data_IF_540424020944
#
_entry.id   IF_540424020944
#
_cell.length_a   1.000
_cell.length_b   1.000
_cell.length_c   1.000
_cell.angle_alpha   90.00
_cell.angle_beta   90.00
_cell.angle_gamma   90.00
#
_symmetry.space_group_name_H-M   'P 1'
#
loop_
_entity.id
_entity.type
_entity.pdbx_description
1 polymer ?
#
# COMPACT_ATOMS: atom_id res chain seq x y z
N UNK A 1 1.91 11.99 40.49
CA UNK A 1 2.53 13.20 40.29
C UNK A 1 2.41 13.61 39.05
N UNK A 2 2.72 15.01 38.77
CA UNK A 2 2.73 15.58 37.19
C UNK A 2 3.10 15.08 36.21
N UNK A 3 4.62 15.09 36.65
CA UNK A 3 5.75 13.76 35.60
C UNK A 3 4.59 12.32 35.01
N UNK A 4 4.22 11.73 36.13
CA UNK A 4 3.83 10.75 35.51
C UNK A 4 2.41 10.79 34.66
N UNK A 5 2.24 11.94 34.88
CA UNK A 5 0.78 12.22 33.90
C UNK A 5 1.10 12.86 32.19
N UNK A 6 2.54 13.14 32.03
CA UNK A 6 2.72 13.66 30.96
C UNK A 6 3.42 12.46 30.51
N UNK A 7 4.30 11.63 31.41
CA UNK A 7 4.91 9.97 30.93
C UNK A 7 3.54 9.43 30.07
N UNK A 8 2.94 9.26 31.23
CA UNK A 8 1.21 8.50 30.26
C UNK A 8 0.59 9.23 29.04
N UNK A 9 0.98 10.77 29.10
CA UNK A 9 0.38 11.30 27.62
C UNK A 9 1.15 10.93 26.45
N UNK A 10 2.67 10.95 27.13
CA UNK A 10 3.20 10.82 26.07
C UNK A 10 3.42 9.45 25.73
N UNK A 11 3.17 8.31 26.32
CA UNK A 11 2.73 6.97 25.54
C UNK A 11 1.64 6.64 25.18
N UNK A 12 0.66 7.45 25.37
CA UNK A 12 -0.79 7.13 24.49
C UNK A 12 -0.53 8.04 23.54
N UNK A 13 -0.39 8.98 23.34
CA UNK A 13 -0.26 9.79 21.94
C UNK A 13 1.20 9.46 20.53
N UNK A 14 1.98 8.19 21.38
CA UNK A 14 2.98 7.61 20.58
C UNK A 14 2.72 6.64 20.44
N UNK A 15 1.57 6.13 20.87
CA UNK A 15 1.28 4.64 20.54
C UNK A 15 -0.29 5.25 19.25
N UNK A 16 -1.18 6.12 19.78
CA UNK A 16 -1.63 5.98 18.83
C UNK A 16 -1.55 6.73 17.31
N UNK A 17 -0.51 7.52 17.03
CA UNK A 17 0.63 7.61 15.84
C UNK A 17 0.87 6.55 15.40
N UNK A 18 1.29 5.80 16.27
CA UNK A 18 2.41 4.18 15.66
C UNK A 18 1.31 3.94 15.09
N UNK A 19 0.30 3.24 15.60
CA UNK A 19 -0.83 2.58 15.04
C UNK A 19 -1.54 2.89 13.61
N UNK A 20 -1.43 4.49 13.78
CA UNK A 20 -2.30 5.44 13.38
C UNK A 20 -1.17 4.85 11.23
N UNK A 21 -0.31 5.64 11.93
CA UNK A 21 0.69 5.15 10.35
C UNK A 21 1.04 3.80 10.14
N UNK A 22 1.08 2.75 10.76
CA UNK A 22 1.60 1.35 10.54
C UNK A 22 -0.02 1.04 10.05
N UNK A 23 -1.39 1.11 10.06
CA UNK A 23 -2.80 1.06 9.57
C UNK A 23 -2.75 1.26 8.18
N UNK A 24 -2.13 2.85 8.10
CA UNK A 24 -2.15 3.81 6.51
C UNK A 24 -1.10 2.89 5.71
N UNK A 25 0.34 2.67 6.47
CA UNK A 25 1.14 1.77 5.64
C UNK A 25 0.60 0.50 4.93
N UNK A 26 0.00 -0.08 5.92
CA UNK A 26 -0.48 -1.45 5.39
C UNK A 26 -1.15 -1.86 4.98
N UNK A 27 -2.91 -0.38 4.55
CA UNK A 27 -3.44 -0.39 3.88
C UNK A 27 -2.95 -0.09 2.24
N UNK A 28 -1.72 0.65 2.35
CA UNK A 28 -1.24 0.97 0.94
C UNK A 28 -0.57 0.22 0.32
N UNK A 29 0.34 -0.86 0.78
CA UNK A 29 0.96 -2.28 0.80
C UNK A 29 -0.29 -3.40 0.20
N UNK A 30 -0.71 -3.27 0.96
CA UNK A 30 -2.23 -4.28 0.49
C UNK A 30 -2.83 -3.92 -0.64
N UNK A 31 -3.57 -2.44 -1.09
CA UNK A 31 -3.75 -1.88 -2.63
C UNK A 31 -2.95 -2.71 -3.44
N UNK A 32 -1.25 -2.06 -3.39
CA UNK A 32 -0.23 -2.32 -4.20
C UNK A 32 -0.30 -4.43 -4.65
N UNK A 33 0.05 -4.94 -3.74
CA UNK A 33 -0.20 -6.32 -3.78
C UNK A 33 -1.41 -6.97 -4.63
N UNK A 34 -3.03 -6.29 -3.89
CA UNK A 34 -4.13 -6.93 -4.80
C UNK A 34 -4.17 -6.53 -6.16
N UNK A 35 -3.80 -5.18 -6.33
CA UNK A 35 -3.73 -4.85 -7.94
C UNK A 35 -2.52 -5.44 -8.77
N UNK A 36 -1.42 -5.99 -8.06
CA UNK A 36 -0.33 -6.51 -8.37
C UNK A 36 -0.85 -7.74 -9.26
N UNK A 37 -1.82 -8.47 -8.12
CA UNK A 37 -2.17 -9.52 -8.78
C UNK A 37 -3.41 -9.96 -9.88
N UNK A 38 -4.05 -8.41 -9.66
CA UNK A 38 -5.25 -8.59 -10.69
C UNK A 38 -4.72 -8.39 -12.47
N UNK A 39 -3.45 -7.40 -12.15
CA UNK A 39 -3.15 -6.68 -13.02
C UNK A 39 -2.11 -7.86 -13.68
N UNK A 40 -1.30 -8.69 -12.93
CA UNK A 40 -0.38 -10.11 -13.54
C UNK A 40 -1.66 -11.80 -14.30
N UNK A 41 -3.04 -11.19 -13.71
CA UNK A 41 -3.66 -12.18 -13.83
C UNK A 41 -4.75 -12.13 -15.33
N UNK A 42 -4.62 -10.30 -15.45
CA UNK A 42 -5.29 -9.92 -16.98
C UNK A 42 -4.05 -9.93 -18.13
N UNK A 43 -2.99 -9.48 -17.77
CA UNK A 43 -1.60 -9.71 -18.40
C UNK A 43 -2.10 -11.33 -18.94
N UNK A 44 -2.01 -12.04 -18.00
CA UNK A 44 -1.84 -13.92 -18.41
C UNK A 44 -3.24 -14.07 -19.21
N UNK A 45 -4.30 -13.60 -18.57
CA UNK A 45 -5.86 -14.09 -19.29
C UNK A 45 -5.63 -13.43 -20.64
N UNK A 46 -5.45 -12.68 -21.16
CA UNK A 46 -6.31 -12.01 -22.52
C UNK A 46 -4.72 -11.60 -23.23
N UNK A 47 -3.77 -11.57 -22.93
CA UNK A 47 -2.43 -11.41 -23.67
C UNK A 47 -2.18 -9.82 -23.76
N UNK A 48 -2.63 -8.65 -22.98
CA UNK A 48 -2.24 -7.39 -22.61
C UNK A 48 -0.64 -7.08 -21.74
N UNK A 49 -0.07 -5.69 -22.13
CA UNK A 49 0.81 -5.13 -21.60
C UNK A 49 0.54 -5.09 -20.21
N UNK A 50 1.58 -4.82 -19.42
CA UNK A 50 1.31 -4.28 -18.00
C UNK A 50 0.54 -2.97 -18.26
N UNK A 51 0.44 -1.94 -19.04
CA UNK A 51 0.38 -0.82 -18.78
C UNK A 51 -1.26 -1.01 -19.39
N UNK A 52 -1.46 -1.47 -20.23
CA UNK A 52 -2.85 -1.81 -20.70
C UNK A 52 -3.68 -2.53 -19.58
N UNK A 53 -3.11 -3.45 -18.98
CA UNK A 53 -3.76 -3.76 -17.84
C UNK A 53 -4.30 -2.75 -16.51
N UNK A 54 -2.89 -1.74 -16.68
CA UNK A 54 -3.07 -1.30 -15.88
C UNK A 54 -4.08 -0.19 -15.89
N UNK A 55 -4.66 0.21 -17.14
CA UNK A 55 -5.70 1.55 -17.69
C UNK A 55 -7.09 0.42 -17.94
N UNK A 56 -7.50 -0.62 -18.10
CA UNK A 56 -7.91 -1.15 -17.63
C UNK A 56 -8.46 -1.70 -16.49
N UNK A 57 -8.13 -1.58 -15.38
CA UNK A 57 -8.31 -1.52 -13.94
C UNK A 57 -8.30 -0.41 -13.64
N UNK A 58 -8.15 1.00 -14.37
CA UNK A 58 -8.50 2.21 -14.03
C UNK A 58 -7.48 2.48 -12.87
N UNK A 59 -6.16 1.82 -12.63
CA UNK A 59 -5.53 1.94 -11.59
C UNK A 59 -4.70 3.38 -11.53
N UNK A 60 -4.60 3.57 -10.03
CA UNK A 60 -4.34 5.08 -9.94
C UNK A 60 -2.78 5.72 -10.21
N UNK A 61 -2.21 6.59 -10.49
CA UNK A 61 -0.96 6.82 -10.91
C UNK A 61 -0.18 6.47 -9.95
N UNK A 62 -0.16 7.31 -8.87
CA UNK A 62 0.58 6.65 -7.18
C UNK A 62 1.00 5.53 -6.90
N UNK A 63 0.34 4.48 -7.10
CA UNK A 63 1.16 2.88 -7.33
C UNK A 63 1.22 2.62 -8.47
N UNK A 64 1.49 2.92 -10.03
CA UNK A 64 1.64 2.01 -11.03
C UNK A 64 3.27 2.13 -10.76
N UNK A 65 3.83 2.89 -10.45
CA UNK A 65 5.65 2.77 -10.10
C UNK A 65 5.86 1.60 -9.47
N UNK A 66 5.22 1.20 -8.22
CA UNK A 66 5.57 -0.06 -7.36
C UNK A 66 5.30 -1.07 -8.21
N UNK A 67 3.58 -1.38 -8.83
CA UNK A 67 3.29 -2.29 -9.35
C UNK A 67 3.93 -2.66 -10.54
N UNK A 68 4.78 -1.55 -11.36
CA UNK A 68 5.86 -1.91 -12.74
C UNK A 68 7.46 -2.44 -12.23
N UNK A 69 7.84 -2.15 -10.93
CA UNK A 69 8.71 -2.31 -10.50
C UNK A 69 8.51 -3.99 -10.09
N UNK A 70 7.45 -4.26 -9.25
CA UNK A 70 7.18 -5.70 -8.97
C UNK A 70 7.13 -7.02 -9.82
N UNK A 71 6.75 -6.17 -11.36
CA UNK A 71 6.52 -7.15 -12.04
C UNK A 71 7.75 -7.32 -13.50
N UNK A 72 8.93 -6.32 -12.92
CA UNK A 72 10.07 -6.49 -13.28
C UNK A 72 11.24 -7.95 -12.39
N UNK A 73 10.74 -7.91 -10.76
CA UNK A 73 11.69 -8.52 -10.41
C UNK A 73 10.81 -10.00 -10.33
N UNK A 74 9.47 -10.35 -10.96
CA UNK A 74 8.95 -11.57 -11.22
C UNK A 74 9.40 -12.34 -12.54
#
# INVERSE_FOLDING_TARGET
NFSDFIEQRGIEKGLEQGLEKGLLQGKAEGKVEATLLHVKKLMQRINVSAVDAMNMLDVEDDIRPAILQSLQLS
#
